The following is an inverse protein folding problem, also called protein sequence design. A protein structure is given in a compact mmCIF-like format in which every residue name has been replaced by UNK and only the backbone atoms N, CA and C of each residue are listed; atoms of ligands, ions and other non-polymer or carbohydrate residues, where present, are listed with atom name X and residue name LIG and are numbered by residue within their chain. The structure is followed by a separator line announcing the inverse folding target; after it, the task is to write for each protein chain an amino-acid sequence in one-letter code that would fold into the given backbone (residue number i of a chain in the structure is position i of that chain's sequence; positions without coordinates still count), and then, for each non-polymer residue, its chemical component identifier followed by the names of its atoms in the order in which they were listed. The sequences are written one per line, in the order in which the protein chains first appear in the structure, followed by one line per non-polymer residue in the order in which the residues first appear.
data_IF_731637152302
#
_entry.id   IF_731637152302
#
_cell.length_a   1.000
_cell.length_b   1.000
_cell.length_c   1.000
_cell.angle_alpha   90.00
_cell.angle_beta   90.00
_cell.angle_gamma   90.00
#
_symmetry.space_group_name_H-M   'P 1'
#
loop_
_entity.id
_entity.type
_entity.pdbx_description
1 polymer ?
#
# COMPACT_ATOMS: atom_id res chain seq x y z
N UNK A 1 -32.89 -27.96 19.68
CA UNK A 1 -33.55 -26.98 18.41
C UNK A 1 -32.95 -26.86 17.25
N UNK A 2 -33.30 -27.04 15.95
CA UNK A 2 -32.81 -27.37 14.56
C UNK A 2 -32.95 -25.77 14.23
N UNK A 3 -31.84 -25.22 13.53
CA UNK A 3 -31.87 -24.05 12.93
C UNK A 3 -31.55 -24.43 11.99
N UNK A 4 -32.06 -24.31 10.41
CA UNK A 4 -31.55 -25.13 9.03
C UNK A 4 -31.57 -23.57 8.20
N UNK A 5 -30.62 -23.05 7.70
CA UNK A 5 -30.44 -21.92 6.68
C UNK A 5 -30.21 -22.53 5.53
N UNK A 6 -30.88 -22.34 4.65
CA UNK A 6 -30.46 -23.13 2.96
C UNK A 6 -30.02 -21.53 2.64
N UNK A 7 -29.01 -21.59 1.77
CA UNK A 7 -28.59 -21.03 0.67
C UNK A 7 -28.48 -19.36 0.62
N UNK A 8 -26.94 -18.91 0.47
CA UNK A 8 -26.76 -17.75 -0.77
C UNK A 8 -25.23 -18.13 -0.56
N UNK A 9 -24.60 -18.29 -1.88
CA UNK A 9 -23.46 -18.23 -2.07
C UNK A 9 -21.73 -17.38 -1.03
N UNK A 10 -21.31 -18.09 -0.30
CA UNK A 10 -20.45 -17.46 0.53
C UNK A 10 -19.64 -16.61 -0.60
N UNK A 11 -20.27 -15.11 -0.22
CA UNK A 11 -19.12 -13.67 -0.59
C UNK A 11 -18.30 -13.92 0.95
N UNK A 12 -17.41 -14.63 0.45
CA UNK A 12 -15.76 -14.37 1.06
C UNK A 12 -15.56 -13.16 1.95
N UNK A 13 -16.14 -13.00 3.04
CA UNK A 13 -15.44 -11.73 3.52
C UNK A 13 -13.77 -11.77 3.63
N UNK A 14 -13.07 -11.55 2.98
CA UNK A 14 -11.69 -11.72 3.27
C UNK A 14 -11.57 -10.00 3.85
N UNK A 15 -11.87 -10.10 4.98
CA UNK A 15 -11.35 -9.36 5.78
C UNK A 15 -10.36 -9.58 6.74
N UNK A 16 -9.32 -10.63 6.30
CA UNK A 16 -8.29 -10.52 6.82
C UNK A 16 -7.47 -9.29 7.57
N UNK A 17 -7.30 -9.62 8.61
CA UNK A 17 -6.94 -8.40 9.24
C UNK A 17 -4.95 -7.92 8.28
N UNK A 18 -4.80 -7.34 7.33
CA UNK A 18 -4.11 -6.74 6.83
C UNK A 18 -2.60 -6.60 7.86
N UNK A 19 -2.10 -7.76 7.90
CA UNK A 19 -0.73 -7.85 8.29
C UNK A 19 0.75 -7.14 7.88
N UNK A 20 0.02 -6.06 6.86
CA UNK A 20 0.99 -4.80 6.25
C UNK A 20 1.98 -4.42 7.10
N UNK A 21 3.64 -4.59 7.02
CA UNK A 21 4.22 -4.01 7.78
C UNK A 21 5.42 -3.34 7.32
N UNK A 22 5.93 -1.99 7.91
CA UNK A 22 6.48 -0.74 8.20
C UNK A 22 7.40 -1.08 8.12
N UNK A 23 8.10 -1.18 6.38
CA UNK A 23 9.34 -1.76 6.98
C UNK A 23 10.80 -0.48 7.50
N UNK A 24 10.32 0.98 6.43
CA UNK A 24 11.06 1.82 6.99
C UNK A 24 10.12 3.06 7.30
N UNK A 25 10.37 4.08 8.05
CA UNK A 25 9.72 5.41 8.22
C UNK A 25 10.55 6.55 8.65
N UNK A 26 10.70 7.34 7.93
CA UNK A 26 12.31 8.45 7.92
C UNK A 26 11.44 9.69 7.31
N UNK A 27 12.16 10.59 8.17
CA UNK A 27 11.67 11.85 8.17
C UNK A 27 12.54 13.07 7.89
N UNK A 28 12.56 13.70 6.08
CA UNK A 28 13.68 14.69 6.10
C UNK A 28 13.17 15.87 5.72
N UNK A 29 13.74 17.08 6.68
CA UNK A 29 12.55 18.29 6.39
C UNK A 29 11.26 17.99 6.65
N UNK A 30 10.23 18.65 5.90
CA UNK A 30 8.69 18.52 5.39
C UNK A 30 8.58 17.57 4.91
N UNK A 31 8.76 16.80 4.53
CA UNK A 31 8.49 15.60 3.62
C UNK A 31 9.14 14.01 4.82
N UNK A 32 8.21 13.34 4.17
CA UNK A 32 7.98 11.52 5.20
C UNK A 32 8.40 10.58 3.86
N UNK A 33 8.86 9.75 4.11
CA UNK A 33 9.13 8.59 3.58
C UNK A 33 9.29 6.63 3.88
N UNK A 34 8.37 6.47 3.97
CA UNK A 34 7.93 4.92 4.08
C UNK A 34 7.92 3.99 3.28
N UNK A 35 8.14 2.38 3.59
CA UNK A 35 8.42 1.41 2.94
C UNK A 35 7.58 0.91 3.62
N UNK A 36 6.29 -0.02 2.82
CA UNK A 36 5.53 -0.93 3.67
C UNK A 36 5.44 -2.27 2.74
N UNK A 37 5.63 -3.13 3.26
CA UNK A 37 5.72 -4.97 3.14
C UNK A 37 4.36 -5.19 3.24
N UNK A 38 3.90 -5.62 1.70
CA UNK A 38 2.31 -5.70 1.95
C UNK A 38 2.45 -7.32 1.52
N UNK A 39 3.61 -7.93 1.44
CA UNK A 39 3.53 -9.59 1.78
C UNK A 39 3.49 -10.07 -0.03
N UNK A 40 3.15 -9.09 -0.47
CA UNK A 40 3.07 -10.02 -2.13
C UNK A 40 4.04 -9.11 -2.95
N UNK A 41 4.16 -7.40 -2.63
CA UNK A 41 5.20 -6.74 -2.98
C UNK A 41 5.60 -5.39 -2.07
N UNK A 42 6.76 -4.79 -1.72
CA UNK A 42 6.74 -3.43 -1.37
C UNK A 42 6.36 -2.59 -2.14
N UNK A 43 6.06 -1.59 -1.25
CA UNK A 43 5.26 -0.25 -1.49
C UNK A 43 6.15 1.26 -1.33
N UNK A 44 6.52 2.11 -1.82
CA UNK A 44 6.71 2.87 -1.29
C UNK A 44 6.10 4.62 -1.42
N UNK A 45 6.24 5.24 -0.21
CA UNK A 45 5.34 6.50 0.22
C UNK A 45 6.23 7.51 0.38
N UNK A 46 5.79 8.79 -0.04
CA UNK A 46 6.09 10.08 0.22
C UNK A 46 5.16 10.73 0.52
N UNK A 47 5.35 11.07 2.03
CA UNK A 47 4.06 12.23 2.66
C UNK A 47 4.53 13.50 2.99
N UNK A 48 3.47 14.59 2.20
CA UNK A 48 4.01 15.72 2.73
C UNK A 48 3.25 16.26 4.01
N UNK A 49 3.57 17.33 4.60
CA UNK A 49 2.79 18.19 5.78
C UNK A 49 1.85 18.83 5.37
N UNK A 50 0.90 19.14 6.00
CA UNK A 50 -0.47 20.34 5.88
C UNK A 50 -0.09 21.83 5.13
N UNK A 51 1.12 21.93 5.55
CA UNK A 51 1.88 23.54 4.93
C UNK A 51 2.09 23.41 3.75
N UNK A 52 2.90 22.09 2.86
CA UNK A 52 3.26 21.70 1.89
C UNK A 52 2.11 22.25 0.32
N UNK A 53 2.69 22.65 -0.67
CA UNK A 53 2.13 23.38 -1.74
C UNK A 53 1.21 21.87 -2.28
N UNK A 54 1.53 20.82 -2.11
CA UNK A 54 1.02 19.11 -2.85
C UNK A 54 0.04 18.59 -1.92
N UNK A 55 0.00 19.22 -0.65
CA UNK A 55 -0.99 18.50 0.51
C UNK A 55 -2.59 18.37 -0.03
N UNK A 56 -3.08 17.59 0.30
CA UNK A 56 -4.72 17.10 -0.41
C UNK A 56 -4.71 17.16 -2.05
N UNK A 57 -3.41 17.42 -2.98
CA UNK A 57 -3.50 17.56 -3.92
C UNK A 57 -3.53 15.37 -5.13
N UNK A 58 -4.62 15.72 -5.92
CA UNK A 58 -4.86 14.47 -6.39
C UNK A 58 -3.32 13.71 -7.01
N UNK A 59 -2.97 12.71 -6.81
CA UNK A 59 -1.87 12.34 -7.73
C UNK A 59 -1.49 12.34 -9.37
N UNK A 60 -2.70 12.27 -10.05
CA UNK A 60 -2.87 12.92 -11.42
C UNK A 60 -2.20 13.76 -11.69
N UNK A 61 -2.03 15.17 -10.79
CA UNK A 61 -1.65 16.50 -10.59
C UNK A 61 -0.63 16.64 -10.68
N UNK A 62 0.59 15.83 -10.29
CA UNK A 62 1.81 15.77 -9.73
C UNK A 62 2.63 15.07 -10.39
N UNK A 63 3.24 16.30 -11.23
CA UNK A 63 4.47 15.49 -12.22
C UNK A 63 5.65 15.32 -11.76
N UNK A 64 5.32 13.74 -10.85
CA UNK A 64 6.66 12.93 -9.83
C UNK A 64 7.03 11.65 -10.68
N UNK A 65 8.11 11.60 -11.49
CA UNK A 65 8.78 10.67 -12.43
C UNK A 65 9.04 9.22 -11.15
N UNK A 66 8.31 8.22 -11.20
CA UNK A 66 8.75 7.13 -9.88
C UNK A 66 8.41 5.92 -10.95
N UNK A 67 8.81 4.71 -10.64
CA UNK A 67 9.00 3.58 -11.45
C UNK A 67 7.47 3.32 -11.51
N UNK A 68 6.97 3.53 -12.73
CA UNK A 68 5.67 3.46 -13.25
C UNK A 68 4.68 4.00 -12.95
N UNK A 69 4.64 5.08 -12.47
CA UNK A 69 4.21 6.15 -11.83
C UNK A 69 3.17 6.35 -10.63
N UNK A 70 2.35 7.38 -9.89
CA UNK A 70 1.82 7.41 -8.59
C UNK A 70 0.79 6.29 -8.74
N UNK A 71 0.56 5.88 -8.18
CA UNK A 71 -0.81 4.72 -7.85
C UNK A 71 -1.69 5.20 -6.88
N UNK A 72 -1.50 5.75 -5.95
CA UNK A 72 -2.29 5.94 -4.72
C UNK A 72 -1.60 7.69 -4.11
N UNK A 73 -2.66 8.19 -3.99
CA UNK A 73 -2.71 9.61 -3.02
C UNK A 73 -4.03 9.44 -1.72
N UNK A 74 -3.59 9.75 -0.55
CA UNK A 74 -4.69 9.72 0.37
C UNK A 74 -3.72 10.46 2.01
N UNK A 75 -4.47 10.19 3.02
CA UNK A 75 -4.94 10.09 4.25
C UNK A 75 -3.79 9.42 5.12
N UNK A 76 -3.76 8.71 5.99
CA UNK A 76 -2.89 8.37 6.90
C UNK A 76 -3.93 7.10 7.52
N UNK A 77 -5.42 7.41 7.34
CA UNK A 77 -6.50 6.42 7.44
C UNK A 77 -6.06 5.21 6.24
N UNK A 78 -5.59 5.57 5.31
CA UNK A 78 -5.88 4.45 4.40
C UNK A 78 -4.69 3.24 4.81
N UNK A 79 -3.54 3.67 5.97
CA UNK A 79 -2.66 2.78 6.19
C UNK A 79 -3.00 1.54 7.81
N UNK A 80 -4.12 2.25 8.19
CA UNK A 80 -4.50 1.98 9.67
C UNK A 80 -3.28 1.54 10.67
N UNK A 81 -2.10 2.54 10.25
CA UNK A 81 -1.33 2.35 11.24
C UNK A 81 -1.56 3.32 12.43
N UNK A 82 -1.65 3.12 13.55
CA UNK A 82 -1.39 4.54 14.76
C UNK A 82 -0.60 5.46 14.98
N UNK A 83 0.67 4.86 14.21
CA UNK A 83 1.83 6.07 14.25
C UNK A 83 1.59 6.72 13.09
N UNK A 84 0.97 6.84 12.54
CA UNK A 84 0.84 7.47 11.29
C UNK A 84 -0.70 8.50 11.67
N UNK A 85 -1.52 7.93 12.85
CA UNK A 85 -2.49 8.83 12.94
C UNK A 85 -2.49 10.32 13.40
N UNK A 86 -2.22 10.89 13.73
CA UNK A 86 -1.66 12.11 14.05
C UNK A 86 -0.87 13.43 13.44
N UNK A 87 -0.47 12.72 12.35
CA UNK A 87 0.16 13.36 11.32
C UNK A 87 -0.67 13.68 10.56
N UNK A 88 -0.85 14.71 10.19
CA UNK A 88 -1.45 15.91 8.97
C UNK A 88 -0.53 15.87 8.07
N UNK A 89 -0.86 14.45 7.38
CA UNK A 89 0.29 14.29 6.38
C UNK A 89 -0.68 13.49 5.07
N UNK A 90 -0.76 13.85 4.03
CA UNK A 90 -0.92 13.67 2.78
C UNK A 90 0.08 12.76 2.13
N UNK A 91 -0.26 11.53 1.72
CA UNK A 91 0.84 10.61 1.36
C UNK A 91 0.63 10.40 -0.54
N UNK A 92 1.43 9.91 -0.65
CA UNK A 92 1.67 9.62 -2.67
C UNK A 92 2.54 8.43 -2.39
N UNK A 93 1.94 7.14 -3.06
CA UNK A 93 2.73 6.00 -3.36
C UNK A 93 2.27 5.35 -4.39
N UNK A 94 3.61 4.73 -5.02
CA UNK A 94 3.91 3.52 -5.68
C UNK A 94 4.24 2.42 -5.45
N UNK A 95 3.86 1.19 -6.11
CA UNK A 95 3.85 -0.13 -6.25
C UNK A 95 5.30 -0.69 -7.28
N UNK A 96 6.33 -1.53 -5.74
CA UNK A 96 6.72 -2.22 -7.34
C UNK A 96 6.64 -3.71 -7.75
N UNK A 97 5.36 -3.92 -7.96
CA UNK A 97 4.80 -5.15 -8.42
C UNK A 97 4.52 -4.81 -9.67
N UNK A 98 5.27 -6.33 -10.34
CA UNK A 98 5.32 -6.44 -11.54
C UNK A 98 4.63 -7.63 -12.38
N UNK A 99 4.20 -7.60 -13.51
CA UNK A 99 3.89 -8.98 -14.46
C UNK A 99 5.16 -9.94 -14.20
N UNK A 100 4.72 -10.93 -13.25
CA UNK A 100 5.95 -12.15 -13.17
C UNK A 100 6.71 -12.13 -11.61
N UNK A 101 6.08 -11.04 -11.08
CA UNK A 101 6.94 -11.18 -9.56
C UNK A 101 6.58 -12.08 -8.89
N UNK A 102 7.13 -12.75 -7.93
CA UNK A 102 6.45 -13.72 -7.18
C UNK A 102 6.02 -12.95 -5.87
N UNK A 103 4.51 -13.24 -6.09
CA UNK A 103 3.66 -12.79 -4.77
C UNK A 103 3.79 -13.81 -4.05
N UNK A 104 4.10 -13.36 -3.20
CA UNK A 104 3.99 -14.47 -1.59
C UNK A 104 2.84 -15.44 -1.33
N UNK A 105 1.41 -15.42 -1.95
CA UNK A 105 0.94 -16.08 -2.17
C UNK A 105 0.01 -17.34 -3.13
N UNK A 106 0.88 -18.04 -3.15
CA UNK A 106 0.26 -19.77 -3.27
C UNK A 106 -0.55 -20.09 -4.65
N UNK A 107 -0.52 -19.29 -5.97
CA UNK A 107 -0.59 -19.82 -7.24
C UNK A 107 0.49 -19.76 -7.98
N UNK A 108 0.99 -21.27 -8.37
CA UNK A 108 2.02 -20.89 -9.12
C UNK A 108 1.98 -20.29 -10.56
N UNK A 109 2.16 -19.22 -10.78
CA UNK A 109 2.68 -18.65 -12.02
C UNK A 109 4.42 -18.94 -12.23
N UNK A 110 4.14 -20.26 -12.87
CA UNK A 110 5.87 -20.64 -13.13
C UNK A 110 6.80 -19.23 -13.03
N UNK A 111 7.94 -19.73 -12.34
CA UNK A 111 9.32 -19.22 -12.20
C UNK A 111 9.98 -18.12 -13.41
N UNK A 112 10.46 -17.26 -12.93
CA UNK A 112 11.51 -16.64 -13.60
C UNK A 112 13.09 -16.42 -12.82
N UNK A 113 13.85 -16.99 -13.05
CA UNK A 113 15.59 -16.71 -12.65
C UNK A 113 15.08 -15.80 -11.25
N UNK A 114 15.72 -16.21 -10.10
CA UNK A 114 16.52 -15.61 -9.00
C UNK A 114 16.36 -14.35 -8.36
N UNK A 115 15.42 -13.88 -9.41
CA UNK A 115 15.08 -12.33 -8.89
C UNK A 115 13.56 -12.40 -7.94
N UNK A 116 13.55 -12.11 -6.87
CA UNK A 116 12.29 -12.65 -5.87
C UNK A 116 11.83 -11.01 -5.98
N UNK A 117 12.63 -9.89 -6.34
CA UNK A 117 11.92 -9.10 -6.43
C UNK A 117 12.75 -8.01 -7.74
N UNK A 118 12.54 -7.39 -8.45
CA UNK A 118 13.00 -6.46 -9.12
C UNK A 118 14.57 -6.34 -9.26
#
# INVERSE_FOLDING_TARGET
MKLVFRGIFPVFNYMTKRDDHIVSLAKRGDLYYMILDLRTHPTAYVGVTSGHKHYGVDYEKIDLDVHGGLTFCGNYKTFNYKELEYKKVWWYGWDYAHAGDFLGHGYPLQKSTDKKWT
#
